data_IF_646518988616
#
_entry.id   IF_646518988616
#
_cell.length_a   1.000
_cell.length_b   1.000
_cell.length_c   1.000
_cell.angle_alpha   90.00
_cell.angle_beta   90.00
_cell.angle_gamma   90.00
#
_symmetry.space_group_name_H-M   'P 1'
#
loop_
_entity.id
_entity.type
_entity.pdbx_description
1 polymer ?
#
# COMPACT_ATOMS: atom_id res chain seq x y z
N UNK A 1 1.03 4.17 18.76
CA UNK A 1 0.94 2.62 18.29
C UNK A 1 0.69 2.52 17.20
N UNK A 2 1.20 1.81 16.32
CA UNK A 2 0.51 1.68 14.15
C UNK A 2 -0.52 0.69 15.27
N UNK A 3 -1.81 0.86 14.83
CA UNK A 3 -2.97 0.09 14.81
C UNK A 3 -2.53 -1.40 13.67
N UNK A 4 -2.07 -1.38 13.30
CA UNK A 4 -1.97 -2.75 12.54
C UNK A 4 -1.27 -3.79 13.45
N UNK A 5 -0.31 -3.78 14.23
CA UNK A 5 0.06 -4.53 15.78
C UNK A 5 -1.30 -4.86 16.59
N UNK A 6 -2.69 -4.36 16.43
CA UNK A 6 -3.80 -4.24 17.19
C UNK A 6 -5.10 -5.65 16.77
N UNK A 7 -5.00 -6.57 17.23
CA UNK A 7 -5.46 -8.12 16.87
C UNK A 7 -6.69 -7.44 16.56
N UNK A 8 -7.46 -6.39 17.15
CA UNK A 8 -9.04 -6.28 16.84
C UNK A 8 -8.74 -5.42 15.53
N UNK A 9 -7.87 -4.53 15.26
CA UNK A 9 -7.99 -4.22 13.88
C UNK A 9 -7.56 -4.69 12.69
N UNK A 10 -6.84 -5.40 13.16
CA UNK A 10 -6.12 -6.88 12.15
C UNK A 10 -7.48 -7.65 11.89
N UNK A 11 -8.60 -7.98 13.04
CA UNK A 11 -10.03 -9.19 12.51
C UNK A 11 -11.12 -7.72 12.66
N UNK A 12 -11.12 -6.83 12.16
CA UNK A 12 -11.83 -5.21 11.60
C UNK A 12 -11.80 -5.19 10.22
N UNK A 13 -10.28 -5.39 9.68
CA UNK A 13 -9.94 -4.92 8.05
C UNK A 13 -10.28 -6.41 7.48
N UNK A 14 -10.23 -7.20 8.15
CA UNK A 14 -10.26 -8.82 7.61
C UNK A 14 -12.11 -8.93 7.54
N UNK A 15 -12.84 -8.62 8.32
CA UNK A 15 -14.29 -8.41 8.09
C UNK A 15 -14.79 -7.42 7.15
N UNK A 16 -14.15 -6.24 7.11
CA UNK A 16 -14.72 -5.39 5.89
C UNK A 16 -14.02 -5.90 4.45
N UNK A 17 -13.04 -6.38 4.35
CA UNK A 17 -12.81 -7.06 3.14
C UNK A 17 -13.66 -8.40 2.58
N UNK A 18 -14.08 -8.99 3.32
CA UNK A 18 -15.08 -10.04 3.24
C UNK A 18 -16.41 -9.71 2.94
N UNK A 19 -16.39 -8.61 3.89
CA UNK A 19 -18.11 -7.73 3.32
C UNK A 19 -17.80 -7.48 2.15
N UNK A 20 -17.09 -7.07 1.64
CA UNK A 20 -16.63 -6.49 0.08
C UNK A 20 -16.38 -7.44 -0.92
N UNK A 21 -16.21 -8.50 -0.58
CA UNK A 21 -15.76 -9.66 -1.55
C UNK A 21 -17.38 -10.60 -1.96
N UNK A 22 -18.42 -9.83 -0.71
CA UNK A 22 -19.78 -10.33 -1.58
C UNK A 22 -20.66 -9.42 -2.65
N UNK A 23 -20.00 -7.96 -2.68
CA UNK A 23 -20.00 -7.64 -4.12
C UNK A 23 -19.38 -7.79 -5.17
N UNK A 24 -18.64 -8.72 -5.27
CA UNK A 24 -17.70 -9.23 -6.79
C UNK A 24 -18.16 -10.44 -7.26
N UNK A 25 -19.52 -10.10 -8.20
CA UNK A 25 -20.16 -11.15 -9.16
C UNK A 25 -18.96 -11.74 -9.74
N UNK A 26 -20.10 -13.48 -9.51
CA UNK A 26 -18.68 -14.11 -10.51
C UNK A 26 -17.69 -14.70 -9.44
N UNK A 27 -17.10 -13.90 -8.41
CA UNK A 27 -15.94 -14.25 -7.60
C UNK A 27 -15.81 -14.35 -6.32
N UNK A 28 -17.02 -13.77 -5.81
CA UNK A 28 -17.23 -13.94 -4.21
C UNK A 28 -16.50 -15.05 -3.26
N UNK A 29 -16.58 -15.96 -3.31
CA UNK A 29 -15.61 -17.19 -3.00
C UNK A 29 -14.19 -17.25 -3.08
N UNK A 30 -13.44 -16.63 -4.48
CA UNK A 30 -12.21 -16.72 -4.63
C UNK A 30 -11.96 -15.38 -4.24
N UNK A 31 -12.74 -14.20 -4.07
CA UNK A 31 -12.14 -13.15 -3.13
C UNK A 31 -11.61 -13.60 -1.58
N UNK A 32 -13.20 -13.96 -1.06
CA UNK A 32 -13.40 -14.45 0.54
C UNK A 32 -11.90 -15.18 0.74
N UNK A 33 -11.42 -16.62 -0.27
CA UNK A 33 -10.20 -17.21 -0.04
C UNK A 33 -9.09 -16.48 0.13
N UNK A 34 -8.48 -15.40 -1.05
CA UNK A 34 -7.57 -14.73 -1.10
C UNK A 34 -7.47 -13.58 -0.49
N UNK A 35 -8.60 -13.18 0.46
CA UNK A 35 -8.41 -12.07 1.89
C UNK A 35 -8.24 -13.16 3.13
N UNK A 36 -9.02 -14.27 3.17
CA UNK A 36 -8.20 -14.74 4.21
C UNK A 36 -6.75 -15.54 3.95
N UNK A 37 -6.20 -15.74 2.76
CA UNK A 37 -5.09 -16.15 2.83
C UNK A 37 -3.75 -15.33 2.86
N UNK A 38 -4.11 -14.09 2.26
CA UNK A 38 -3.00 -13.07 1.78
C UNK A 38 -3.23 -11.64 2.81
N UNK A 39 -4.51 -11.63 3.31
CA UNK A 39 -4.26 -9.77 4.12
C UNK A 39 -3.33 -10.22 5.73
N UNK A 40 -3.45 -11.16 6.35
CA UNK A 40 -3.09 -11.55 7.43
C UNK A 40 -1.55 -10.99 7.36
N UNK A 41 -0.83 -11.85 5.74
CA UNK A 41 0.27 -11.68 5.74
C UNK A 41 0.78 -10.43 5.45
N UNK A 42 0.04 -9.85 4.94
CA UNK A 42 0.01 -8.55 4.09
C UNK A 42 -0.13 -7.56 5.48
N UNK A 43 -0.64 -7.93 6.30
CA UNK A 43 -0.85 -6.88 7.54
C UNK A 43 0.56 -7.05 8.31
N UNK A 44 1.01 -8.10 8.69
CA UNK A 44 2.64 -8.49 9.22
C UNK A 44 3.24 -8.01 8.88
N UNK A 45 3.58 -8.50 7.60
CA UNK A 45 4.87 -7.65 6.68
C UNK A 45 4.63 -6.59 6.61
N UNK A 46 3.45 -5.85 6.02
CA UNK A 46 2.96 -4.26 5.63
C UNK A 46 3.42 -3.39 6.62
N UNK A 47 3.59 -3.85 7.89
CA UNK A 47 3.92 -2.92 8.98
C UNK A 47 5.20 -3.36 9.37
N UNK A 48 6.05 -4.36 9.27
CA UNK A 48 7.43 -3.80 8.89
C UNK A 48 8.36 -3.54 7.87
N UNK A 49 7.66 -3.52 7.02
CA UNK A 49 7.77 -2.53 5.43
C UNK A 49 7.45 -0.86 5.96
N UNK A 50 6.58 -0.88 7.06
CA UNK A 50 5.99 0.56 7.11
C UNK A 50 7.13 0.98 8.09
N UNK A 51 7.24 0.19 9.10
CA UNK A 51 8.59 0.83 10.12
C UNK A 51 10.01 1.33 9.94
N UNK A 52 10.23 0.67 8.50
CA UNK A 52 11.31 0.39 7.79
C UNK A 52 11.33 1.49 6.33
N UNK A 53 10.34 2.02 6.09
CA UNK A 53 10.27 2.70 4.86
C UNK A 53 9.05 4.13 4.49
N UNK A 54 9.68 5.28 4.45
CA UNK A 54 8.98 6.20 3.96
C UNK A 54 8.15 6.05 2.30
N UNK A 55 6.82 5.24 3.06
CA UNK A 55 5.79 4.75 1.84
C UNK A 55 5.45 5.86 0.86
N UNK A 56 5.17 7.08 1.72
CA UNK A 56 4.98 8.21 0.36
C UNK A 56 5.56 8.92 0.11
N UNK A 57 7.33 8.72 1.10
CA UNK A 57 8.35 8.95 -0.61
C UNK A 57 8.36 7.89 -1.88
N UNK A 58 8.28 6.79 -1.49
CA UNK A 58 8.33 5.35 -2.06
C UNK A 58 7.26 5.86 -3.53
N UNK A 59 6.05 6.04 -2.82
CA UNK A 59 4.92 6.18 -3.92
C UNK A 59 4.94 7.62 -4.42
N UNK A 60 5.78 8.20 -4.20
CA UNK A 60 6.02 9.81 -4.80
C UNK A 60 4.98 10.94 -4.36
N UNK A 61 4.03 10.41 -3.61
CA UNK A 61 2.98 11.46 -2.52
C UNK A 61 3.43 12.36 -2.30
N UNK A 62 5.03 12.15 -1.09
CA UNK A 62 5.05 13.21 -0.76
C UNK A 62 5.94 14.30 -1.69
N UNK A 63 5.95 15.94 -0.85
CA UNK A 63 6.48 16.56 -1.28
C UNK A 63 7.35 16.92 -2.10
N UNK A 64 8.39 16.21 -1.10
CA UNK A 64 10.05 15.99 -1.21
C UNK A 64 10.76 15.46 -2.26
N UNK A 65 9.64 14.00 -2.59
CA UNK A 65 10.11 13.31 -4.02
C UNK A 65 9.32 13.84 -4.84
N UNK A 66 8.45 14.58 -4.94
CA UNK A 66 7.85 15.35 -6.34
C UNK A 66 8.75 16.26 -6.51
N UNK A 67 9.28 16.98 -5.97
CA UNK A 67 10.55 17.70 -6.56
C UNK A 67 11.64 17.28 -6.90
N UNK A 68 12.15 16.20 -6.05
CA UNK A 68 13.05 15.60 -6.97
C UNK A 68 13.03 14.95 -8.11
N UNK A 69 11.42 14.69 -8.76
CA UNK A 69 11.40 13.84 -10.32
C UNK A 69 11.30 15.51 -10.52
N UNK A 70 10.71 16.61 -10.59
CA UNK A 70 10.49 17.40 -11.40
C UNK A 70 12.25 18.05 -11.38
N UNK A 71 13.28 18.15 -10.18
CA UNK A 71 14.54 18.38 -10.28
C UNK A 71 14.92 17.29 -11.39
N UNK A 72 14.75 15.94 -11.62
CA UNK A 72 15.64 15.15 -12.21
C UNK A 72 15.16 15.82 -13.55
N UNK A 73 14.01 16.19 -13.88
CA UNK A 73 13.77 16.16 -15.21
C UNK A 73 14.51 17.72 -15.74
N UNK A 74 13.96 18.60 -14.94
CA UNK A 74 14.84 19.49 -15.60
C UNK A 74 16.65 19.62 -15.60
N UNK A 75 17.04 18.56 -14.92
CA UNK A 75 18.62 18.25 -15.43
C UNK A 75 18.55 17.47 -16.64
N UNK A 76 17.54 16.35 -16.68
CA UNK A 76 17.58 15.62 -17.84
C UNK A 76 17.22 16.78 -19.15
N UNK A 77 16.46 17.41 -18.92
CA UNK A 77 16.52 18.68 -20.41
C UNK A 77 17.99 19.43 -20.49
N UNK A 78 18.37 20.01 -19.22
CA UNK A 78 19.42 20.53 -19.78
C UNK A 78 20.69 19.71 -20.21
N UNK A 79 20.53 18.51 -20.31
CA UNK A 79 21.90 17.92 -21.14
C UNK A 79 22.12 17.44 -22.43
N UNK A 80 20.24 17.84 -22.99
CA UNK A 80 19.63 17.90 -23.98
C UNK A 80 19.92 19.04 -24.95
N UNK A 81 20.24 19.67 -24.35
CA UNK A 81 20.50 21.17 -24.86
C UNK A 81 22.33 21.16 -25.74
N UNK A 82 23.13 20.52 -24.98
CA UNK A 82 24.60 20.18 -25.28
C UNK A 82 25.29 19.44 -26.16
#
# INVERSE_FOLDING_TARGET
MSKLKDPDAEFEIIQILIKECNKIEGHVQQCKRLVLQYIPLILVNGEKFLEKNDVCALVQACDASQKRAVSSFLEAGLLSDA
#
